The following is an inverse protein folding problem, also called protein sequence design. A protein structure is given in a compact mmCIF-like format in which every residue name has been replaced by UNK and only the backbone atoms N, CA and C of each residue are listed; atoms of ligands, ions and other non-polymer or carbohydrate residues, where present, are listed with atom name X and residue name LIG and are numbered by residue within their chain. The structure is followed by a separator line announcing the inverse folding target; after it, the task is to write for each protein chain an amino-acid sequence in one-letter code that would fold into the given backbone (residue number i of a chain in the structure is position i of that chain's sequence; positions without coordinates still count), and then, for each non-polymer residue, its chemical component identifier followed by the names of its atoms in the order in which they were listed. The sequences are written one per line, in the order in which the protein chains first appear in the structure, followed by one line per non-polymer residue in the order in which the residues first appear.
data_IF_965420243493
#
_entry.id   IF_965420243493
#
_cell.length_a   1.000
_cell.length_b   1.000
_cell.length_c   1.000
_cell.angle_alpha   90.00
_cell.angle_beta   90.00
_cell.angle_gamma   90.00
#
_symmetry.space_group_name_H-M   'P 1'
#
loop_
_entity.id
_entity.type
_entity.pdbx_description
1 polymer ?
#
# COMPACT_ATOMS: atom_id res chain seq x y z
N UNK A 1 33.36 -23.88 -29.15
CA UNK A 1 32.68 -22.62 -29.24
C UNK A 1 32.53 -22.14 -28.11
N UNK A 2 32.97 -20.84 -28.32
CA UNK A 2 32.94 -19.76 -27.24
C UNK A 2 31.24 -19.34 -27.33
N UNK A 3 30.47 -19.88 -25.62
CA UNK A 3 29.09 -19.57 -26.06
C UNK A 3 29.47 -17.58 -25.69
N UNK A 4 28.88 -17.19 -27.24
CA UNK A 4 28.70 -15.70 -27.17
C UNK A 4 27.40 -15.77 -26.03
N UNK A 5 28.21 -14.70 -24.55
CA UNK A 5 26.96 -14.52 -23.79
C UNK A 5 26.13 -13.30 -24.13
N UNK A 6 24.76 -12.65 -24.31
CA UNK A 6 24.28 -11.53 -25.04
C UNK A 6 24.02 -11.29 -23.03
N UNK A 7 24.43 -9.81 -23.82
CA UNK A 7 23.93 -8.78 -22.37
C UNK A 7 22.56 -8.87 -22.40
N UNK A 8 21.84 -8.80 -21.82
CA UNK A 8 20.60 -9.12 -21.61
C UNK A 8 19.99 -7.55 -21.21
N UNK A 9 19.41 -6.85 -22.02
CA UNK A 9 18.79 -4.92 -22.03
C UNK A 9 18.13 -4.74 -20.32
N UNK A 10 17.49 -6.02 -20.31
CA UNK A 10 16.27 -5.67 -19.19
C UNK A 10 17.31 -5.72 -17.89
N UNK A 11 17.92 -6.70 -17.49
CA UNK A 11 18.63 -6.79 -16.25
C UNK A 11 20.23 -5.84 -16.28
N UNK A 12 20.37 -5.27 -17.03
CA UNK A 12 21.40 -4.77 -17.35
C UNK A 12 20.87 -3.09 -16.42
N UNK A 13 19.35 -2.55 -17.78
CA UNK A 13 18.90 -1.68 -17.25
C UNK A 13 18.74 -1.73 -15.37
N UNK A 14 18.14 -2.72 -15.53
CA UNK A 14 17.59 -2.69 -13.50
C UNK A 14 19.09 -2.62 -12.70
N UNK A 15 20.08 -3.86 -13.11
CA UNK A 15 21.47 -3.39 -12.54
C UNK A 15 22.02 -1.63 -12.26
N UNK A 16 22.10 -1.46 -13.30
CA UNK A 16 22.15 0.42 -13.67
C UNK A 16 21.05 1.12 -12.55
N UNK A 17 19.89 1.11 -12.78
CA UNK A 17 18.67 1.36 -11.47
C UNK A 17 18.88 1.31 -10.19
N UNK A 18 19.14 -0.09 -9.61
CA UNK A 18 19.42 -0.52 -8.39
C UNK A 18 20.51 0.29 -7.84
N UNK A 19 21.24 0.66 -8.99
CA UNK A 19 22.79 1.45 -7.80
C UNK A 19 22.68 2.52 -8.12
N UNK A 20 21.59 3.57 -8.48
CA UNK A 20 21.50 4.84 -8.57
C UNK A 20 21.93 5.08 -9.84
N UNK A 21 22.57 4.84 -10.66
CA UNK A 21 23.34 5.05 -12.05
C UNK A 21 21.91 5.61 -12.84
N UNK A 22 22.80 7.01 -13.17
CA UNK A 22 22.14 7.45 -14.72
C UNK A 22 22.92 6.71 -15.62
N UNK A 23 22.35 6.61 -17.39
CA UNK A 23 22.91 6.42 -18.33
C UNK A 23 24.07 7.20 -18.08
N UNK A 24 24.74 8.40 -17.84
CA UNK A 24 25.83 9.14 -18.13
C UNK A 24 26.75 9.08 -17.16
N UNK A 25 26.19 8.62 -15.76
CA UNK A 25 27.09 7.65 -14.68
C UNK A 25 27.81 6.35 -14.79
N UNK A 26 26.86 5.86 -15.61
CA UNK A 26 26.92 4.53 -15.76
C UNK A 26 28.78 4.36 -16.91
N UNK A 27 28.43 5.78 -18.00
CA UNK A 27 29.33 5.49 -19.13
C UNK A 27 30.40 6.25 -18.24
N UNK A 28 30.48 7.39 -17.68
CA UNK A 28 31.62 7.51 -16.91
C UNK A 28 32.26 6.56 -16.55
N UNK A 29 32.02 5.50 -15.24
CA UNK A 29 32.53 4.77 -15.02
C UNK A 29 33.01 3.61 -15.46
N UNK A 30 32.15 3.13 -16.35
CA UNK A 30 32.57 2.39 -17.46
C UNK A 30 33.18 2.71 -18.30
N UNK A 31 33.73 3.60 -18.98
CA UNK A 31 34.19 4.42 -19.94
C UNK A 31 33.85 3.97 -21.36
N UNK A 32 32.27 3.61 -21.33
CA UNK A 32 31.64 3.16 -22.77
C UNK A 32 30.49 4.37 -22.39
N UNK A 33 30.38 4.89 -24.15
CA UNK A 33 29.55 5.71 -24.43
C UNK A 33 28.19 5.78 -23.99
N UNK A 34 27.58 6.69 -23.68
CA UNK A 34 26.26 7.07 -23.11
C UNK A 34 25.03 6.37 -23.97
N UNK A 35 25.48 6.75 -25.44
CA UNK A 35 25.11 6.61 -26.92
C UNK A 35 25.24 4.59 -26.91
N UNK A 36 26.21 3.68 -26.62
CA UNK A 36 26.46 2.45 -26.29
C UNK A 36 25.14 1.82 -25.36
N UNK A 37 25.38 2.34 -23.81
CA UNK A 37 24.53 2.47 -22.87
C UNK A 37 22.97 1.62 -23.20
N UNK A 38 22.73 3.32 -23.89
CA UNK A 38 21.12 3.50 -24.29
C UNK A 38 20.67 1.93 -25.30
N UNK A 39 21.76 1.86 -26.20
CA UNK A 39 21.54 0.67 -27.23
C UNK A 39 21.50 -0.62 -26.65
N UNK A 40 22.05 -0.87 -25.60
CA UNK A 40 22.65 -2.10 -25.19
C UNK A 40 20.60 -2.07 -24.50
N UNK A 41 20.34 -1.17 -23.51
CA UNK A 41 19.20 -0.89 -23.11
C UNK A 41 18.01 -1.00 -23.69
N UNK A 42 17.88 -0.35 -24.87
CA UNK A 42 16.74 -0.59 -25.63
C UNK A 42 17.15 -2.12 -26.71
N UNK A 43 17.48 -2.79 -26.54
CA UNK A 43 17.75 -3.82 -27.67
C UNK A 43 18.37 -3.81 -28.53
N UNK A 44 19.50 -2.25 -29.11
CA UNK A 44 19.28 -1.90 -30.77
C UNK A 44 20.51 -2.17 -30.49
N UNK A 45 21.50 -3.16 -29.96
CA UNK A 45 22.76 -4.05 -30.16
C UNK A 45 22.79 -5.59 -30.27
N UNK A 46 23.31 -6.50 -31.35
CA UNK A 46 23.02 -7.67 -31.45
C UNK A 46 24.20 -8.10 -30.57
N UNK A 47 23.51 -9.28 -30.05
CA UNK A 47 24.07 -10.19 -29.28
C UNK A 47 25.96 -10.17 -29.40
N UNK A 48 26.03 -10.62 -31.17
CA UNK A 48 27.11 -10.93 -31.35
C UNK A 48 28.20 -9.60 -31.58
N UNK A 49 27.24 -8.33 -31.61
CA UNK A 49 28.23 -7.14 -31.28
C UNK A 49 28.97 -6.54 -29.92
N UNK A 50 28.17 -7.21 -29.03
CA UNK A 50 28.96 -6.94 -27.80
C UNK A 50 30.09 -7.27 -27.04
N UNK A 51 32.00 -6.76 -27.08
CA UNK A 51 32.68 -7.08 -27.41
C UNK A 51 32.91 -7.18 -25.64
N UNK A 52 34.02 -8.66 -25.60
CA UNK A 52 34.44 -9.02 -23.49
C UNK A 52 34.46 -7.86 -23.07
N UNK A 53 35.32 -7.23 -23.60
CA UNK A 53 35.81 -5.80 -22.73
C UNK A 53 34.73 -5.01 -22.80
N UNK A 54 33.85 -4.84 -23.57
CA UNK A 54 32.76 -4.15 -23.12
C UNK A 54 31.62 -4.71 -21.67
N UNK A 55 31.47 -6.19 -21.93
CA UNK A 55 30.82 -7.20 -20.72
C UNK A 55 31.59 -6.67 -19.82
N UNK A 56 32.86 -6.64 -19.32
CA UNK A 56 33.39 -6.99 -18.44
C UNK A 56 33.78 -5.17 -17.58
N UNK A 57 33.83 -4.32 -18.76
CA UNK A 57 33.92 -3.08 -18.58
C UNK A 57 32.24 -2.21 -17.79
N UNK A 58 31.27 -2.65 -18.24
CA UNK A 58 30.05 -2.46 -17.54
C UNK A 58 30.07 -3.45 -16.53
N UNK A 59 30.26 -4.87 -16.00
CA UNK A 59 30.26 -5.28 -15.09
C UNK A 59 31.18 -4.71 -13.83
N UNK A 60 32.11 -4.57 -14.27
CA UNK A 60 32.87 -3.72 -13.38
C UNK A 60 32.22 -2.41 -12.63
N UNK A 61 31.76 -1.79 -13.67
CA UNK A 61 31.10 -0.56 -13.47
C UNK A 61 29.80 -0.67 -12.61
N UNK A 62 29.13 -1.59 -12.52
CA UNK A 62 28.31 -2.13 -11.81
C UNK A 62 28.80 -3.05 -10.39
N UNK A 63 29.66 -3.59 -10.52
CA UNK A 63 30.08 -4.30 -9.58
C UNK A 63 29.93 -5.65 -9.62
N UNK A 64 29.12 -6.02 -10.47
CA UNK A 64 28.70 -7.30 -10.62
C UNK A 64 29.66 -8.29 -11.69
N UNK A 65 29.20 -9.57 -11.43
CA UNK A 65 30.14 -10.79 -12.30
C UNK A 65 29.50 -10.39 -13.83
N UNK A 66 30.79 -10.32 -14.46
CA UNK A 66 30.06 -10.15 -16.31
C UNK A 66 29.00 -11.85 -16.54
N UNK A 67 29.20 -12.65 -15.84
CA UNK A 67 27.49 -13.42 -16.18
C UNK A 67 26.16 -13.20 -15.25
N UNK A 68 26.37 -12.28 -14.51
CA UNK A 68 25.22 -11.63 -13.90
C UNK A 68 24.68 -10.56 -14.98
N UNK A 69 25.17 -10.44 -16.19
CA UNK A 69 24.76 -9.59 -17.30
C UNK A 69 24.28 -10.10 -18.13
N UNK A 70 24.29 -11.27 -18.39
CA UNK A 70 23.65 -12.22 -19.55
C UNK A 70 22.45 -12.80 -18.33
N UNK A 71 21.88 -13.01 -17.06
CA UNK A 71 21.04 -13.72 -16.61
C UNK A 71 19.75 -12.75 -16.86
N UNK A 72 18.87 -13.91 -16.81
CA UNK A 72 17.45 -13.16 -16.52
C UNK A 72 17.40 -12.52 -14.82
N UNK A 73 17.13 -11.51 -14.82
CA UNK A 73 16.83 -11.00 -13.22
C UNK A 73 16.22 -11.57 -12.28
N UNK A 74 15.60 -12.60 -12.49
CA UNK A 74 15.00 -14.00 -11.37
C UNK A 74 15.61 -14.90 -11.83
N UNK A 75 17.07 -14.90 -12.40
CA UNK A 75 17.79 -15.99 -12.33
C UNK A 75 18.70 -15.72 -11.32
N UNK A 76 19.30 -14.21 -10.86
CA UNK A 76 19.72 -13.58 -10.29
C UNK A 76 19.54 -14.13 -8.72
N UNK A 77 19.55 -15.51 -8.39
CA UNK A 77 19.49 -16.13 -6.82
C UNK A 77 20.47 -16.12 -6.35
N UNK A 78 21.88 -16.07 -7.24
CA UNK A 78 23.33 -16.05 -6.34
C UNK A 78 23.88 -15.04 -6.24
N UNK A 79 23.13 -13.46 -6.80
CA UNK A 79 23.50 -12.52 -6.67
C UNK A 79 23.31 -12.24 -5.01
N UNK A 80 24.87 -11.73 -4.06
CA UNK A 80 24.32 -11.48 -2.92
C UNK A 80 24.01 -9.68 -2.65
N UNK A 81 22.73 -9.53 -2.94
CA UNK A 81 21.98 -8.87 -3.12
C UNK A 81 22.74 -7.28 -1.64
N UNK A 82 23.00 -7.86 -0.32
CA UNK A 82 23.39 -7.56 0.56
C UNK A 82 25.12 -6.88 0.20
N UNK A 83 25.64 -6.88 -0.80
CA UNK A 83 26.65 -5.98 -1.00
C UNK A 83 26.10 -5.21 -1.83
N UNK A 84 25.08 -5.04 -2.44
CA UNK A 84 24.43 -4.15 -3.58
C UNK A 84 23.33 -3.27 -2.37
N UNK A 85 23.62 -3.30 -0.55
CA UNK A 85 22.75 -3.02 0.12
C UNK A 85 21.22 -3.31 0.02
N UNK A 86 21.06 -4.14 -0.77
CA UNK A 86 19.46 -4.81 -0.50
C UNK A 86 19.26 -6.26 0.42
N UNK A 87 18.39 -5.56 1.51
CA UNK A 87 18.47 -7.06 1.96
C UNK A 87 16.60 -7.52 1.65
N UNK A 88 16.51 -8.74 1.11
CA UNK A 88 15.23 -9.26 1.19
C UNK A 88 14.19 -9.21 1.78
N UNK A 89 13.18 -8.69 1.85
CA UNK A 89 12.51 -8.90 2.90
C UNK A 89 11.31 -9.69 2.63
N UNK A 90 11.00 -10.67 3.93
CA UNK A 90 10.38 -12.06 3.90
C UNK A 90 9.12 -11.67 4.56
N UNK A 91 8.23 -11.24 4.15
CA UNK A 91 7.25 -11.03 4.50
C UNK A 91 5.78 -11.82 3.84
N UNK A 92 4.66 -12.60 4.52
CA UNK A 92 3.50 -13.29 3.97
C UNK A 92 2.54 -12.09 3.84
N UNK A 93 2.23 -11.48 2.83
CA UNK A 93 0.66 -10.86 2.77
C UNK A 93 -0.42 -11.90 1.96
N UNK A 94 -1.42 -11.22 2.42
CA UNK A 94 -2.46 -11.53 1.37
C UNK A 94 -2.17 -11.47 0.40
N UNK A 95 -3.34 -12.42 -0.63
CA UNK A 95 -3.45 -11.88 -2.34
C UNK A 95 -4.24 -10.87 -2.75
N UNK A 96 -5.03 -10.10 -1.88
CA UNK A 96 -6.01 -8.86 -1.67
C UNK A 96 -5.16 -7.74 -1.70
N UNK A 97 -3.66 -7.77 -0.87
CA UNK A 97 -2.65 -7.14 -0.27
C UNK A 97 -2.48 -6.72 -1.33
N UNK A 98 -1.08 -7.87 -1.83
CA UNK A 98 -0.90 -8.05 -3.44
C UNK A 98 -1.06 -7.18 -4.42
N UNK A 99 -2.59 -7.53 -4.73
CA UNK A 99 -3.42 -6.66 -5.58
C UNK A 99 -3.65 -5.45 -5.54
N UNK A 100 -3.55 -4.78 -4.40
CA UNK A 100 -3.89 -3.49 -4.07
C UNK A 100 -2.34 -2.72 -4.30
N UNK A 101 -1.68 -3.01 -4.05
CA UNK A 101 -0.27 -2.78 -4.57
C UNK A 101 -0.29 -2.49 -6.00
N UNK A 102 -0.79 -4.03 -6.70
CA UNK A 102 -0.88 -3.66 -8.43
C UNK A 102 -1.88 -2.60 -9.20
N UNK A 103 -2.95 -2.33 -8.51
CA UNK A 103 -3.53 -1.56 -8.57
C UNK A 103 -3.37 0.25 -8.44
N UNK A 104 -2.54 0.23 -7.59
CA UNK A 104 -2.10 1.95 -6.83
C UNK A 104 -0.86 1.53 -8.18
N UNK A 105 -0.02 1.18 -8.14
CA UNK A 105 1.48 1.02 -9.49
C UNK A 105 1.11 0.62 -10.72
N UNK A 106 -0.68 0.48 -11.09
CA UNK A 106 -0.76 0.85 -12.34
C UNK A 106 -1.70 2.38 -12.63
N UNK A 107 -2.07 2.36 -11.43
CA UNK A 107 -3.33 4.02 -11.66
C UNK A 107 -2.12 5.28 -11.38
N UNK A 108 -1.32 4.92 -10.91
CA UNK A 108 -0.63 6.05 -10.48
C UNK A 108 1.17 6.00 -11.09
N UNK A 109 1.84 5.08 -11.90
CA UNK A 109 2.64 4.61 -12.34
C UNK A 109 3.69 4.48 -11.50
N UNK A 110 3.75 3.89 -10.40
CA UNK A 110 5.11 3.83 -9.73
C UNK A 110 5.23 2.06 -9.60
N UNK A 111 6.40 1.82 -8.83
CA UNK A 111 6.74 0.31 -8.95
C UNK A 111 6.42 -0.30 -7.18
N UNK A 112 5.87 -1.43 -7.31
CA UNK A 112 5.40 -1.70 -5.61
C UNK A 112 6.91 -1.70 -4.82
N UNK A 113 7.68 -1.64 -5.00
CA UNK A 113 9.09 -1.64 -4.52
C UNK A 113 9.28 -0.07 -4.05
N UNK A 114 8.88 0.82 -5.14
CA UNK A 114 8.82 2.22 -4.35
C UNK A 114 7.67 2.79 -3.40
N UNK A 115 6.84 1.87 -3.42
CA UNK A 115 5.25 1.78 -2.57
C UNK A 115 5.97 1.40 -1.20
N UNK A 116 6.55 -0.25 -0.94
CA UNK A 116 7.29 -0.45 -0.13
C UNK A 116 8.53 0.35 0.68
N UNK A 117 9.28 0.79 0.04
CA UNK A 117 9.79 1.82 0.70
C UNK A 117 9.44 3.04 1.34
N UNK A 118 8.47 3.65 0.25
CA UNK A 118 8.17 5.12 0.85
C UNK A 118 7.05 4.37 2.11
N UNK A 119 6.54 3.91 2.35
CA UNK A 119 5.55 3.17 3.61
C UNK A 119 6.05 3.56 4.85
N UNK A 120 6.83 4.02 5.71
CA UNK A 120 7.74 4.21 6.41
C UNK A 120 7.42 5.77 6.68
N UNK A 121 7.78 6.35 5.72
CA UNK A 121 8.00 7.96 5.84
C UNK A 121 6.16 8.60 5.22
N UNK A 122 5.61 7.63 4.60
CA UNK A 122 4.17 8.05 4.35
C UNK A 122 3.51 7.66 5.38
N UNK A 123 3.49 6.13 6.57
CA UNK A 123 3.05 6.02 7.65
C UNK A 123 2.90 7.28 8.65
N UNK A 124 4.03 8.12 8.60
CA UNK A 124 4.73 8.34 9.78
C UNK A 124 4.65 9.41 9.28
N UNK A 125 3.89 10.42 7.96
CA UNK A 125 3.58 11.58 7.24
C UNK A 125 1.95 11.17 8.16
N UNK A 126 0.98 10.16 7.84
CA UNK A 126 -0.36 10.60 8.07
C UNK A 126 -0.26 10.29 9.87
N UNK A 127 0.48 9.68 10.47
CA UNK A 127 0.37 10.12 11.81
C UNK A 127 0.74 11.22 12.60
N UNK A 128 1.64 11.71 12.30
CA UNK A 128 1.52 13.12 12.22
C UNK A 128 0.83 14.43 12.22
N UNK A 129 0.04 14.03 11.13
CA UNK A 129 -1.17 14.80 10.82
C UNK A 129 -2.15 14.49 11.67
N UNK A 130 -2.38 13.18 11.92
CA UNK A 130 -3.17 13.01 13.11
C UNK A 130 -3.05 13.56 14.26
N UNK A 131 -1.98 13.23 14.97
CA UNK A 131 -1.68 13.93 16.32
C UNK A 131 -1.71 15.40 16.19
N UNK A 132 -1.56 16.09 14.78
CA UNK A 132 -1.39 17.68 14.75
C UNK A 132 -3.35 18.40 14.74
N UNK A 133 -4.20 17.11 14.20
CA UNK A 133 -5.33 17.48 13.66
C UNK A 133 -5.83 17.52 15.74
N UNK A 134 -5.70 16.34 15.82
CA UNK A 134 -6.27 15.69 17.72
C UNK A 134 -6.21 17.49 18.71
N UNK A 135 -4.61 18.18 18.29
CA UNK A 135 -4.41 18.77 19.16
C UNK A 135 -5.07 20.27 18.83
N UNK A 136 -5.32 20.33 17.50
CA UNK A 136 -6.19 21.40 17.06
C UNK A 136 -7.60 21.46 17.95
N UNK A 137 -7.99 19.82 17.80
CA UNK A 137 -9.47 20.06 18.32
C UNK A 137 -9.48 20.04 19.64
N UNK A 138 -8.37 19.75 20.55
CA UNK A 138 -8.42 19.69 21.73
C UNK A 138 -8.21 21.06 22.49
N UNK A 139 -7.49 21.98 21.65
CA UNK A 139 -7.33 23.13 21.89
C UNK A 139 -8.70 24.06 22.04
N UNK A 140 -9.37 23.89 21.10
CA UNK A 140 -10.50 24.49 20.07
C UNK A 140 -11.69 24.20 21.23
N UNK A 141 -11.67 22.73 21.86
CA UNK A 141 -12.42 22.19 22.87
C UNK A 141 -12.44 22.85 23.80
N UNK A 142 -11.01 22.95 23.86
CA UNK A 142 -10.96 23.74 25.86
C UNK A 142 -11.58 24.93 25.74
N UNK A 143 -11.24 26.02 24.41
CA UNK A 143 -11.69 27.24 24.29
C UNK A 143 -13.22 26.93 24.80
N UNK A 144 -13.36 26.36 23.94
CA UNK A 144 -15.18 26.43 23.91
C UNK A 144 -16.29 25.85 24.48
N UNK A 145 -15.12 25.18 25.79
CA UNK A 145 -15.77 24.46 27.37
C UNK A 145 -15.60 25.34 28.28
N UNK A 146 -14.41 26.10 28.30
CA UNK A 146 -14.66 27.53 29.26
C UNK A 146 -15.35 28.47 29.04
N UNK A 147 -15.55 28.70 27.83
CA UNK A 147 -16.35 29.85 27.52
C UNK A 147 -18.00 29.89 27.95
N UNK A 148 -18.37 28.35 27.43
CA UNK A 148 -19.54 28.45 27.62
C UNK A 148 -20.08 28.02 29.56
N UNK A 149 -18.80 27.50 30.00
CA UNK A 149 -18.81 27.50 31.59
C UNK A 149 -19.18 29.05 32.22
N UNK A 150 -18.33 29.94 31.77
CA UNK A 150 -18.40 31.26 32.02
C UNK A 150 -19.95 31.99 31.73
N UNK A 151 -20.37 31.29 31.17
CA UNK A 151 -22.08 31.94 30.96
C UNK A 151 -23.36 31.36 32.00
N UNK A 152 -22.30 29.91 32.54
CA UNK A 152 -23.52 29.10 33.84
C UNK A 152 -23.84 30.39 35.03
N UNK A 153 -25.25 30.38 35.50
CA UNK A 153 -25.70 31.40 36.52
C UNK A 153 -25.35 30.46 37.79
N UNK A 154 -24.67 31.18 38.68
CA UNK A 154 -24.72 30.76 40.05
C UNK A 154 -25.39 30.02 40.44
N UNK A 155 -26.79 30.09 40.69
CA UNK A 155 -27.53 28.79 41.02
C UNK A 155 -27.42 27.69 40.26
N UNK A 156 -27.27 27.56 39.00
CA UNK A 156 -26.05 25.95 38.74
C UNK A 156 -24.87 26.18 38.77
N UNK A 157 -24.79 26.23 39.87
CA UNK A 157 -23.34 26.25 39.95
C UNK A 157 -22.65 24.63 40.39
N UNK A 158 -23.46 23.34 40.44
CA UNK A 158 -23.68 22.04 40.57
C UNK A 158 -22.95 22.07 39.24
N UNK A 159 -23.69 22.73 38.16
CA UNK A 159 -23.06 22.04 36.73
C UNK A 159 -21.22 22.26 36.68
N UNK A 160 -20.81 22.76 37.79
CA UNK A 160 -19.37 22.54 38.43
C UNK A 160 -18.47 21.10 37.72
N UNK A 161 -19.59 19.91 38.43
CA UNK A 161 -19.13 19.10 38.36
C UNK A 161 -18.45 18.30 36.99
N UNK A 162 -18.97 18.57 35.21
CA UNK A 162 -18.66 18.87 34.19
C UNK A 162 -17.72 19.47 33.66
N UNK A 163 -16.99 20.50 34.33
CA UNK A 163 -15.64 21.06 34.16
C UNK A 163 -14.70 20.13 34.41
N UNK A 164 -14.37 19.44 35.81
CA UNK A 164 -13.39 19.08 36.03
C UNK A 164 -13.59 17.80 35.41
N UNK A 165 -14.99 16.96 34.82
CA UNK A 165 -14.74 15.63 33.98
C UNK A 165 -14.36 16.24 32.69
N UNK A 166 -14.34 17.14 32.19
CA UNK A 166 -13.57 17.47 31.09
C UNK A 166 -12.07 17.75 31.27
N UNK A 167 -11.51 18.64 32.01
CA UNK A 167 -10.26 18.84 32.47
C UNK A 167 -9.57 17.28 32.48
N UNK A 168 -10.21 16.70 33.56
CA UNK A 168 -9.97 14.80 33.53
C UNK A 168 -9.30 14.57 32.20
N UNK A 169 -10.00 14.65 31.25
CA UNK A 169 -10.44 14.10 29.77
C UNK A 169 -9.16 14.77 29.54
N UNK A 170 -9.39 16.15 28.98
CA UNK A 170 -8.27 16.98 28.81
C UNK A 170 -6.72 16.53 29.23
N UNK A 171 -6.69 16.29 30.12
CA UNK A 171 -5.31 16.12 30.60
C UNK A 171 -4.98 14.51 30.51
N UNK A 172 -5.88 13.57 30.24
CA UNK A 172 -5.42 12.08 29.52
C UNK A 172 -4.95 12.15 28.17
N UNK A 173 -5.65 13.05 27.55
CA UNK A 173 -5.74 13.29 25.95
C UNK A 173 -3.92 13.96 25.64
N UNK A 174 -4.11 14.63 26.59
CA UNK A 174 -2.67 15.65 26.40
C UNK A 174 -1.50 14.50 26.98
N UNK A 175 -1.42 13.12 27.58
CA UNK A 175 -0.73 12.80 28.31
C UNK A 175 -0.39 11.45 26.53
N UNK A 176 -1.96 10.93 26.23
CA UNK A 176 -1.69 10.76 24.63
C UNK A 176 -0.87 10.95 23.79
N UNK A 177 -1.18 12.56 23.43
CA UNK A 177 -0.13 13.27 22.41
C UNK A 177 1.26 13.76 23.13
N UNK A 178 1.56 13.57 24.43
CA UNK A 178 2.81 13.72 24.58
C UNK A 178 3.66 12.19 23.98
N UNK A 179 3.12 10.93 24.07
CA UNK A 179 3.23 9.89 24.40
C UNK A 179 3.45 9.59 22.57
N UNK A 180 2.42 10.27 21.77
CA UNK A 180 2.22 10.13 20.23
C UNK A 180 1.96 8.87 20.42
N UNK A 181 0.34 8.34 20.87
CA UNK A 181 -0.53 7.47 21.00
C UNK A 181 -1.73 7.83 19.80
N UNK A 182 -1.53 7.38 19.17
CA UNK A 182 -2.34 7.58 17.63
C UNK A 182 -3.55 6.93 17.42
N UNK A 183 -3.62 5.69 18.82
CA UNK A 183 -4.76 5.28 18.56
C UNK A 183 -6.03 5.69 20.00
N UNK A 184 -4.99 6.53 20.75
CA UNK A 184 -5.81 6.73 21.88
C UNK A 184 -5.73 5.72 22.88
N UNK A 185 -4.85 4.55 23.14
CA UNK A 185 -5.34 3.42 23.94
C UNK A 185 -4.37 4.28 25.56
N UNK A 186 -3.60 5.51 25.89
CA UNK A 186 -3.64 5.59 27.36
C UNK A 186 -4.48 6.97 27.96
N UNK A 187 -5.74 7.13 26.77
CA UNK A 187 -6.94 7.55 27.16
C UNK A 187 -7.65 6.46 28.49
N UNK A 188 -7.49 5.36 28.26
CA UNK A 188 -8.39 4.37 28.77
C UNK A 188 -7.84 3.89 29.95
N UNK A 189 -6.61 3.83 30.39
CA UNK A 189 -5.45 3.91 31.31
C UNK A 189 -6.11 4.66 32.33
N UNK A 190 -6.60 5.83 32.33
CA UNK A 190 -7.24 6.77 33.47
C UNK A 190 -9.05 6.71 33.31
N UNK A 191 -9.65 6.45 32.14
CA UNK A 191 -11.20 6.53 32.07
C UNK A 191 -12.11 5.59 33.02
N UNK A 192 -12.63 6.06 34.06
CA UNK A 192 -13.18 5.36 35.15
C UNK A 192 -14.66 5.60 34.95
N UNK A 193 -15.35 6.14 33.42
CA UNK A 193 -16.23 6.68 33.06
C UNK A 193 -17.52 5.16 33.50
N UNK A 194 -18.70 5.51 33.31
CA UNK A 194 -19.34 4.78 32.98
C UNK A 194 -19.75 3.80 31.60
N UNK A 195 -19.35 4.73 30.71
CA UNK A 195 -19.18 4.32 29.28
C UNK A 195 -17.69 5.03 28.89
N UNK A 196 -16.74 3.60 29.12
CA UNK A 196 -15.31 4.46 28.66
C UNK A 196 -15.47 4.07 26.95
N UNK A 197 -14.12 5.28 26.53
CA UNK A 197 -13.59 4.91 25.47
C UNK A 197 -13.49 3.74 24.91
N UNK A 198 -13.70 3.34 23.93
CA UNK A 198 -13.64 2.12 22.93
C UNK A 198 -12.45 2.74 21.39
N UNK A 199 -11.59 2.20 21.87
CA UNK A 199 -10.26 2.26 20.47
C UNK A 199 -11.04 1.08 19.51
N UNK A 200 -11.89 0.14 19.51
CA UNK A 200 -11.91 -1.20 19.12
C UNK A 200 -13.27 -0.45 18.01
N UNK A 201 -14.26 0.75 18.87
CA UNK A 201 -15.05 1.41 18.30
C UNK A 201 -15.11 2.52 17.78
N UNK A 202 -14.13 3.64 18.41
CA UNK A 202 -13.54 4.95 17.90
C UNK A 202 -12.69 5.33 18.16
N UNK A 203 -11.76 4.36 17.25
CA UNK A 203 -9.92 4.73 17.21
C UNK A 203 -9.88 6.27 16.55
N UNK A 204 -9.25 7.24 16.88
CA UNK A 204 -9.04 8.36 16.96
C UNK A 204 -8.08 8.79 15.39
N UNK A 205 -7.23 7.55 14.93
CA UNK A 205 -6.49 7.49 14.04
C UNK A 205 -7.54 6.95 12.47
N UNK A 206 -8.26 6.25 12.81
CA UNK A 206 -8.92 5.82 12.06
C UNK A 206 -10.38 7.11 11.82
N UNK A 207 -10.86 7.24 12.51
CA UNK A 207 -11.73 8.77 12.23
C UNK A 207 -10.77 9.93 11.36
N UNK A 208 -9.47 9.68 11.73
CA UNK A 208 -8.96 10.81 10.86
C UNK A 208 -8.65 10.34 9.53
N UNK A 209 -8.20 9.18 9.40
CA UNK A 209 -8.12 8.23 7.80
C UNK A 209 -9.36 8.30 7.19
N UNK A 210 -10.78 8.34 8.10
CA UNK A 210 -11.93 8.41 7.38
C UNK A 210 -12.52 10.05 6.40
N UNK A 211 -12.35 10.72 7.86
CA UNK A 211 -12.72 12.28 7.37
C UNK A 211 -11.67 12.44 6.45
N UNK A 212 -10.22 12.11 6.22
CA UNK A 212 -9.09 12.91 5.17
C UNK A 212 -9.57 11.79 3.89
N UNK A 213 -10.26 10.58 3.87
CA UNK A 213 -10.88 9.82 2.99
C UNK A 213 -11.93 10.82 2.29
N UNK A 214 -12.92 11.01 2.94
CA UNK A 214 -13.83 11.95 2.91
C UNK A 214 -13.90 13.06 2.19
N UNK A 215 -12.71 13.85 1.95
CA UNK A 215 -12.17 15.24 2.41
C UNK A 215 -11.58 15.20 0.27
N UNK A 216 -11.22 13.82 0.62
CA UNK A 216 -10.81 13.56 -1.07
C UNK A 216 -11.76 13.21 -2.28
N UNK A 217 -12.16 13.51 -2.79
CA UNK A 217 -13.54 13.33 -3.95
C UNK A 217 -12.61 13.19 -4.91
N UNK A 218 -12.78 11.42 -4.95
CA UNK A 218 -12.56 10.04 -5.66
C UNK A 218 -12.65 8.82 -5.32
N UNK A 219 -12.88 7.98 -6.25
CA UNK A 219 -13.38 6.71 -6.51
C UNK A 219 -12.38 5.74 -6.42
N UNK A 220 -11.19 6.60 -6.13
CA UNK A 220 -10.01 5.18 -5.52
C UNK A 220 -10.05 4.87 -4.09
N UNK A 221 -10.44 5.88 -3.06
CA UNK A 221 -10.72 5.69 -1.48
C UNK A 221 -11.81 5.59 -0.97
N UNK A 222 -12.42 4.73 -0.78
CA UNK A 222 -14.38 4.57 -0.16
C UNK A 222 -13.97 4.53 1.39
N UNK A 223 -14.45 5.81 1.71
CA UNK A 223 -14.30 5.60 3.77
C UNK A 223 -15.63 4.71 4.36
N UNK A 224 -16.42 4.37 3.54
CA UNK A 224 -17.13 3.50 4.03
C UNK A 224 -16.73 2.21 3.87
N UNK A 225 -15.83 1.35 2.92
CA UNK A 225 -15.59 0.24 3.36
C UNK A 225 -13.86 0.29 4.36
N UNK A 226 -14.09 0.94 5.03
CA UNK A 226 -12.67 0.92 5.88
C UNK A 226 -13.40 0.27 6.99
N UNK A 227 -12.44 -0.79 6.96
CA UNK A 227 -13.14 -2.26 8.34
C UNK A 227 -11.60 -2.06 9.00
N UNK A 228 -12.10 -2.18 10.75
CA UNK A 228 -11.37 -2.34 11.62
C UNK A 228 -10.96 -3.39 11.80
N UNK A 229 -9.97 -4.08 11.83
CA UNK A 229 -9.36 -5.41 12.18
C UNK A 229 -9.53 -5.81 13.36
N UNK A 230 -10.14 -6.63 13.49
CA UNK A 230 -10.30 -7.39 15.32
C UNK A 230 -9.14 -6.97 15.88
N UNK A 231 -8.98 -5.87 16.88
CA UNK A 231 -8.08 -5.86 17.80
C UNK A 231 -7.38 -5.32 17.68
N UNK A 232 -5.76 -5.13 17.66
CA UNK A 232 -5.03 -3.80 17.93
C UNK A 232 -4.10 -3.43 16.53
N UNK A 233 -4.59 -3.37 15.15
CA UNK A 233 -4.21 -3.38 14.03
C UNK A 233 -4.10 -1.83 13.34
N UNK A 234 -3.51 -1.81 11.88
CA UNK A 234 -3.77 -0.94 11.28
C UNK A 234 -4.90 -1.01 10.59
N UNK A 235 -5.91 -0.30 9.80
CA UNK A 235 -7.18 -0.68 9.54
C UNK A 235 -7.12 -1.18 8.08
N UNK A 236 -8.01 -2.04 7.70
CA UNK A 236 -7.78 -2.79 6.29
C UNK A 236 -8.49 -2.18 5.49
N UNK A 237 -8.08 -1.72 4.32
CA UNK A 237 -8.72 -0.56 3.43
C UNK A 237 -8.68 -1.19 1.74
N UNK A 238 -9.42 -1.50 0.89
CA UNK A 238 -9.81 -1.73 -0.06
C UNK A 238 -9.33 -0.55 -0.69
N UNK A 239 -8.73 -0.50 -1.61
CA UNK A 239 -8.29 0.48 -2.89
C UNK A 239 -9.15 0.45 -4.09
N UNK A 240 -9.90 1.32 -4.48
CA UNK A 240 -10.35 1.24 -5.72
C UNK A 240 -12.02 0.43 -5.79
N UNK A 241 -12.40 0.46 -4.60
CA UNK A 241 -13.42 -0.28 -4.45
C UNK A 241 -14.58 -0.34 -5.27
N UNK A 242 -14.72 1.01 -5.23
CA UNK A 242 -15.99 1.11 -6.27
C UNK A 242 -15.26 1.10 -7.91
N UNK A 243 -14.52 1.26 -7.82
CA UNK A 243 -14.10 0.80 -9.30
C UNK A 243 -14.36 -0.50 -9.56
N UNK A 244 -13.68 -1.22 -8.66
CA UNK A 244 -13.63 -2.35 -8.71
C UNK A 244 -14.92 -3.36 -8.73
N UNK A 245 -16.34 -2.55 -8.33
CA UNK A 245 -17.23 -2.97 -8.16
C UNK A 245 -18.39 -2.72 -9.95
N UNK A 246 -17.89 -1.63 -10.17
CA UNK A 246 -18.27 -1.31 -11.66
C UNK A 246 -17.49 -1.97 -12.55
N UNK A 247 -16.61 -2.88 -12.04
CA UNK A 247 -15.76 -3.36 -12.96
C UNK A 247 -16.83 -4.93 -13.25
N UNK A 248 -16.74 -5.45 -11.97
CA UNK A 248 -17.36 -6.83 -11.88
C UNK A 248 -18.80 -6.93 -11.60
N UNK A 249 -19.43 -5.89 -11.33
CA UNK A 249 -21.00 -5.94 -11.56
C UNK A 249 -21.37 -6.10 -9.52
N UNK A 250 -20.61 -6.39 -8.84
CA UNK A 250 -20.95 -6.52 -7.62
C UNK A 250 -20.87 -8.24 -7.88
N UNK A 251 -20.29 -9.21 -8.50
CA UNK A 251 -20.33 -10.49 -8.65
C UNK A 251 -19.02 -10.95 -7.47
N UNK A 252 -19.17 -11.77 -6.36
CA UNK A 252 -18.35 -12.01 -5.59
C UNK A 252 -17.36 -12.76 -6.18
N UNK A 253 -17.29 -13.34 -7.42
CA UNK A 253 -16.51 -14.45 -8.00
C UNK A 253 -15.50 -14.14 -8.77
N UNK A 254 -15.77 -12.86 -9.36
CA UNK A 254 -15.43 -11.71 -10.08
C UNK A 254 -14.52 -10.61 -9.18
N UNK A 255 -15.27 -10.38 -7.91
CA UNK A 255 -13.98 -9.73 -7.25
C UNK A 255 -13.05 -10.97 -6.39
N UNK A 256 -13.45 -12.14 -6.34
CA UNK A 256 -12.59 -12.98 -5.81
C UNK A 256 -11.47 -13.05 -7.16
N UNK A 257 -11.68 -13.21 -8.44
CA UNK A 257 -10.72 -13.31 -9.39
C UNK A 257 -9.95 -12.20 -9.51
N UNK A 258 -10.37 -10.87 -9.71
CA UNK A 258 -9.52 -9.90 -9.27
C UNK A 258 -8.65 -9.92 -7.65
N UNK A 259 -9.37 -9.76 -6.70
CA UNK A 259 -8.36 -9.96 -5.74
C UNK A 259 -7.59 -11.30 -5.44
N UNK A 260 -7.60 -12.21 -6.46
CA UNK A 260 -6.22 -13.10 -6.02
C UNK A 260 -5.42 -13.35 -7.23
N UNK A 261 -5.68 -12.27 -8.13
CA UNK A 261 -4.70 -12.19 -9.59
C UNK A 261 -4.79 -13.56 -10.98
N UNK A 262 -5.87 -13.85 -10.64
CA UNK A 262 -6.37 -15.06 -11.56
C UNK A 262 -7.26 -14.66 -12.70
N UNK A 263 -7.21 -13.41 -12.60
CA UNK A 263 -7.97 -12.59 -13.97
C UNK A 263 -8.01 -11.05 -14.35
N UNK A 264 -6.60 -11.24 -14.71
CA UNK A 264 -5.95 -9.73 -14.48
C UNK A 264 -6.63 -8.53 -15.95
N UNK A 265 -6.82 -7.23 -15.14
CA UNK A 265 -7.55 -6.24 -15.98
C UNK A 265 -6.59 -6.28 -17.35
N UNK A 266 -5.38 -6.14 -17.35
CA UNK A 266 -4.59 -5.98 -18.27
C UNK A 266 -4.80 -7.18 -19.73
N UNK A 267 -4.73 -7.99 -19.25
CA UNK A 267 -5.16 -9.33 -20.42
C UNK A 267 -6.34 -9.19 -20.97
N UNK A 268 -7.54 -8.56 -19.89
CA UNK A 268 -8.76 -8.65 -20.25
C UNK A 268 -9.18 -8.07 -22.00
N UNK A 269 -9.76 -8.73 -23.01
CA UNK A 269 -9.59 -8.18 -24.06
C UNK A 269 -10.44 -6.83 -23.78
N UNK A 270 -9.62 -5.50 -24.91
CA UNK A 270 -10.74 -4.17 -25.43
C UNK A 270 -11.98 -3.95 -25.48
N UNK A 271 -12.26 -4.86 -26.09
CA UNK A 271 -13.79 -4.72 -25.88
C UNK A 271 -14.52 -5.15 -24.87
N UNK A 272 -14.10 -5.94 -23.86
CA UNK A 272 -14.84 -5.83 -22.45
C UNK A 272 -14.51 -5.27 -21.58
N UNK A 273 -13.44 -4.31 -21.79
CA UNK A 273 -13.38 -3.07 -20.70
C UNK A 273 -14.34 -1.77 -21.11
N UNK A 274 -14.81 -1.84 -22.35
CA UNK A 274 -16.57 -0.89 -22.34
C UNK A 274 -17.77 -1.12 -21.34
N UNK A 275 -17.69 0.15 -21.29
CA UNK A 275 -18.90 0.10 -19.84
C UNK A 275 -20.27 -0.56 -20.15
N UNK A 276 -20.23 -1.24 -21.42
CA UNK A 276 -21.83 -2.13 -21.90
C UNK A 276 -21.68 -3.38 -21.32
N UNK A 277 -20.63 -3.92 -21.21
CA UNK A 277 -20.52 -5.44 -21.69
C UNK A 277 -20.19 -5.99 -20.00
N UNK A 278 -20.41 -5.43 -18.75
CA UNK A 278 -20.42 -6.25 -17.52
C UNK A 278 -20.77 -7.17 -17.33
N UNK A 279 -21.95 -8.21 -18.10
CA UNK A 279 -22.18 -9.84 -18.06
C UNK A 279 -20.92 -10.56 -18.55
N UNK A 280 -20.66 -10.05 -19.73
CA UNK A 280 -19.59 -10.60 -20.86
C UNK A 280 -18.27 -10.71 -19.79
N UNK A 281 -18.09 -9.40 -19.22
CA UNK A 281 -16.85 -9.67 -18.08
C UNK A 281 -16.66 -10.24 -16.75
N UNK A 282 -17.24 -10.43 -16.30
CA UNK A 282 -17.98 -10.86 -14.67
C UNK A 282 -17.98 -12.40 -15.22
N UNK A 283 -18.28 -13.07 -16.62
CA UNK A 283 -17.91 -14.32 -16.80
C UNK A 283 -16.68 -14.56 -17.31
N UNK A 284 -16.24 -13.71 -18.10
CA UNK A 284 -14.61 -13.96 -18.48
C UNK A 284 -13.99 -13.97 -17.09
N UNK A 285 -13.99 -13.21 -16.19
CA UNK A 285 -13.16 -13.02 -14.84
C UNK A 285 -13.72 -14.58 -13.94
N UNK A 286 -14.73 -14.90 -14.17
CA UNK A 286 -15.01 -16.30 -13.60
C UNK A 286 -14.57 -17.58 -14.00
N UNK A 287 -14.23 -17.47 -15.44
CA UNK A 287 -13.54 -18.33 -16.27
C UNK A 287 -12.02 -18.50 -16.00
N UNK A 288 -11.48 -17.43 -15.49
CA UNK A 288 -9.78 -17.38 -15.26
C UNK A 288 -9.62 -17.94 -14.28
N UNK A 289 -10.67 -18.48 -13.19
CA UNK A 289 -10.36 -19.04 -11.86
C UNK A 289 -10.21 -20.67 -12.36
N UNK A 290 -8.80 -21.26 -11.84
CA UNK A 290 -8.61 -22.60 -12.29
C UNK A 290 -10.03 -23.74 -10.80
N UNK A 291 -10.18 -24.63 -11.62
CA UNK A 291 -11.28 -24.81 -10.85
C UNK A 291 -10.79 -25.68 -9.38
N UNK A 292 -9.63 -25.94 -9.49
CA UNK A 292 -8.73 -26.53 -8.26
C UNK A 292 -8.87 -25.56 -6.87
N UNK A 293 -8.59 -24.30 -7.76
CA UNK A 293 -8.62 -22.60 -6.53
C UNK A 293 -10.26 -22.47 -6.37
N UNK A 294 -11.05 -22.66 -7.15
CA UNK A 294 -12.37 -22.76 -7.29
C UNK A 294 -13.14 -23.88 -6.12
N UNK A 295 -12.57 -24.82 -6.31
CA UNK A 295 -12.99 -25.89 -5.53
C UNK A 295 -12.68 -25.75 -3.89
N UNK A 296 -11.64 -25.59 -3.89
CA UNK A 296 -10.60 -25.25 -2.57
C UNK A 296 -11.12 -23.67 -1.91
N UNK A 297 -11.90 -22.96 -2.38
CA UNK A 297 -11.94 -21.55 -2.10
C UNK A 297 -13.82 -22.31 -1.36
N UNK A 298 -14.71 -22.78 -2.02
CA UNK A 298 -15.90 -23.67 -2.03
C UNK A 298 -15.64 -24.50 -0.64
N UNK A 299 -14.82 -24.97 -0.30
CA UNK A 299 -14.54 -25.60 0.63
C UNK A 299 -14.29 -24.94 2.03
N UNK A 300 -13.18 -23.56 1.56
CA UNK A 300 -12.69 -23.08 3.14
C UNK A 300 -14.45 -21.89 3.08
N UNK A 301 -15.18 -21.62 2.09
CA UNK A 301 -16.38 -20.96 2.66
C UNK A 301 -17.40 -21.87 3.37
N UNK A 302 -17.59 -22.70 3.27
CA UNK A 302 -18.51 -24.30 3.59
C UNK A 302 -18.03 -24.26 4.91
N UNK A 303 -16.51 -24.48 5.47
CA UNK A 303 -16.06 -24.59 6.54
C UNK A 303 -16.44 -23.86 7.24
N UNK A 304 -15.92 -22.81 7.00
CA UNK A 304 -16.58 -21.49 7.98
C UNK A 304 -17.40 -20.63 8.01
N UNK A 305 -18.55 -21.64 7.22
CA UNK A 305 -19.61 -20.73 7.14
C UNK A 305 -20.12 -19.17 6.93
N UNK A 306 -19.47 -18.79 6.47
CA UNK A 306 -19.23 -17.47 5.75
C UNK A 306 -20.63 -17.64 3.99
N UNK A 307 -21.44 -16.83 4.96
CA UNK A 307 -23.07 -16.87 3.74
C UNK A 307 -22.45 -15.28 2.86
N UNK A 308 -22.65 -15.54 1.58
CA UNK A 308 -22.84 -14.53 0.86
C UNK A 308 -23.57 -13.11 1.09
N UNK A 309 -24.60 -13.22 2.31
CA UNK A 309 -25.99 -12.68 2.40
C UNK A 309 -25.56 -11.94 3.45
N UNK A 310 -24.56 -12.03 4.15
CA UNK A 310 -23.97 -11.18 5.69
C UNK A 310 -23.33 -10.41 5.33
N UNK A 311 -22.08 -10.47 4.89
CA UNK A 311 -20.81 -9.85 4.02
C UNK A 311 -21.74 -8.60 3.56
N UNK A 312 -22.93 -8.30 3.50
CA UNK A 312 -23.69 -7.31 2.70
C UNK A 312 -24.43 -6.22 3.42
N UNK A 313 -23.80 -6.23 4.62
CA UNK A 313 -24.64 -4.96 5.96
C UNK A 313 -23.39 -4.26 6.62
#
# INVERSE_FOLDING_TARGET
METEMPIIPETHKALREMRGLSQQRLADRSKISKRTIARIENGKIRPEKVRTHTLESLAKALEVKPPDLCKQMSELSDVDWKEYGYTPLKLLIRDDVRSNYRWVAQHYGVKPNDLIDAAPWMFTLLAELSLAERRRQLEASKAAVHAAFQLVPGHLRHAQAGLFHFEDAESDEEKSLAARDIFGRLVLETDHSADPFNPEETNPFIDFLRRTAAAVDGKAIDPEHLELPYGDGLPEWPVFKTWLDELTGGDDWADFALANLEGMVEDMPDELKREQKTSERVQWLIEQIPAEVKAREEERRAKWGIDLAEIKR
#
